data_IF_137341916842
#
_entry.id   IF_137341916842
#
_cell.length_a   1.000
_cell.length_b   1.000
_cell.length_c   1.000
_cell.angle_alpha   90.00
_cell.angle_beta   90.00
_cell.angle_gamma   90.00
#
_symmetry.space_group_name_H-M   'P 1'
#
loop_
_entity.id
_entity.type
_entity.pdbx_description
1 polymer ?
#
# COMPACT_ATOMS: atom_id res chain seq x y z
N UNK A 1 11.59 15.38 4.21
CA UNK A 1 12.55 14.29 3.64
C UNK A 1 10.82 13.28 3.49
N UNK A 2 11.15 12.43 2.28
CA UNK A 2 10.40 11.27 2.18
C UNK A 2 10.45 10.62 2.52
N UNK A 3 9.20 9.45 3.46
CA UNK A 3 9.84 8.38 3.68
C UNK A 3 10.30 6.85 2.90
N UNK A 4 11.09 6.13 3.31
CA UNK A 4 11.78 5.09 2.72
C UNK A 4 11.53 3.86 3.44
N UNK A 5 11.17 2.90 2.85
CA UNK A 5 10.58 1.44 3.42
C UNK A 5 11.22 0.35 2.90
N UNK A 6 12.61 0.04 3.03
CA UNK A 6 13.39 -1.02 2.65
C UNK A 6 12.58 -2.46 3.48
N UNK A 7 12.33 -3.24 2.27
CA UNK A 7 11.55 -4.68 2.51
C UNK A 7 12.67 -5.26 4.19
N UNK A 8 11.65 -5.87 4.46
CA UNK A 8 12.40 -6.91 6.47
C UNK A 8 11.62 -8.06 6.53
N UNK A 9 12.26 -9.15 6.85
CA UNK A 9 11.50 -10.23 6.73
C UNK A 9 11.01 -10.30 7.39
N UNK A 10 10.93 -9.62 8.98
CA UNK A 10 9.32 -9.33 9.72
C UNK A 10 8.16 -8.85 9.31
N UNK A 11 8.01 -8.03 8.21
CA UNK A 11 7.34 -7.86 6.91
C UNK A 11 6.02 -9.20 6.17
N UNK A 12 6.90 -10.21 6.29
CA UNK A 12 6.54 -11.67 5.54
C UNK A 12 5.10 -12.44 6.27
N UNK A 13 4.13 -12.43 5.99
CA UNK A 13 3.06 -13.53 6.50
C UNK A 13 2.97 -15.01 6.10
N UNK A 14 4.54 -15.65 5.70
CA UNK A 14 4.76 -16.79 4.62
C UNK A 14 3.66 -16.82 3.97
N UNK A 15 3.51 -16.73 3.47
CA UNK A 15 2.56 -16.67 1.96
C UNK A 15 3.46 -16.10 0.58
N UNK A 16 3.78 -16.92 -0.39
CA UNK A 16 5.00 -16.41 -1.08
C UNK A 16 4.52 -15.03 -2.00
N UNK A 17 3.05 -15.36 -2.42
CA UNK A 17 2.43 -14.38 -3.56
C UNK A 17 2.58 -12.65 -2.20
N UNK A 18 2.22 -13.17 -1.70
CA UNK A 18 1.43 -11.88 -0.64
C UNK A 18 2.64 -10.90 -0.43
N UNK A 19 3.38 -11.84 0.11
CA UNK A 19 5.23 -11.10 0.20
C UNK A 19 5.54 -10.68 -0.61
N UNK A 20 5.17 -11.04 -2.21
CA UNK A 20 5.96 -10.53 -2.93
C UNK A 20 4.81 -9.64 -3.56
N UNK A 21 3.46 -9.00 -3.28
CA UNK A 21 2.36 -8.27 -3.34
C UNK A 21 2.75 -7.22 -2.12
N UNK A 22 3.64 -7.14 -0.81
CA UNK A 22 4.54 -6.25 -0.35
C UNK A 22 5.66 -6.03 -0.38
N UNK A 23 6.37 -6.67 -0.92
CA UNK A 23 7.72 -5.93 -1.59
C UNK A 23 7.39 -5.04 -2.73
N UNK A 24 6.85 -5.32 -3.56
CA UNK A 24 6.22 -4.43 -4.57
C UNK A 24 5.64 -3.64 -4.25
N UNK A 25 5.09 -3.47 -3.34
CA UNK A 25 3.81 -2.11 -2.38
C UNK A 25 5.28 -1.25 -2.12
N UNK A 26 5.92 -1.92 -1.66
CA UNK A 26 6.81 -1.05 -0.30
C UNK A 26 8.10 -0.04 -1.75
N UNK A 27 7.99 -1.37 -2.33
CA UNK A 27 9.67 -0.22 -3.35
C UNK A 27 8.59 0.65 -4.28
N UNK A 28 7.13 0.47 -4.83
CA UNK A 28 6.07 1.62 -5.22
C UNK A 28 6.37 2.77 -4.89
N UNK A 29 6.59 2.56 -3.06
CA UNK A 29 6.60 3.83 -1.85
C UNK A 29 7.59 4.13 -2.29
N UNK A 30 9.07 3.98 -2.10
CA UNK A 30 10.02 4.14 -2.21
C UNK A 30 10.04 4.88 -3.74
N UNK A 31 9.63 4.45 -4.58
CA UNK A 31 9.73 5.43 -6.10
C UNK A 31 9.18 6.47 -6.48
N UNK A 32 7.69 6.69 -5.28
CA UNK A 32 7.33 7.68 -4.96
C UNK A 32 8.42 9.01 -4.25
N UNK A 33 9.17 8.54 -3.34
CA UNK A 33 9.52 9.15 -2.26
C UNK A 33 11.04 9.73 -3.38
N UNK A 34 11.56 8.66 -4.45
CA UNK A 34 12.21 9.45 -5.27
C UNK A 34 12.34 10.47 -6.11
N UNK A 35 10.78 10.65 -6.53
CA UNK A 35 10.32 11.31 -7.55
C UNK A 35 9.81 13.11 -6.44
N UNK A 36 9.51 12.95 -4.99
CA UNK A 36 9.52 13.94 -4.04
C UNK A 36 10.78 15.40 -4.89
N UNK A 37 11.67 15.14 -5.29
CA UNK A 37 12.64 16.12 -5.53
C UNK A 37 12.25 17.34 -6.46
N UNK A 38 11.47 16.96 -7.30
CA UNK A 38 10.16 18.17 -8.21
C UNK A 38 10.78 18.04 -9.30
N UNK A 39 9.97 19.15 -10.26
CA UNK A 39 10.39 19.73 -11.48
C UNK A 39 9.35 18.79 -12.44
N UNK A 40 8.66 19.19 -13.37
CA UNK A 40 7.55 18.94 -13.92
C UNK A 40 7.64 17.41 -14.52
N UNK A 41 8.29 17.25 -15.12
CA UNK A 41 8.83 15.53 -15.39
C UNK A 41 8.73 14.86 -14.32
N UNK A 42 9.39 14.98 -13.00
CA UNK A 42 9.29 14.48 -12.05
C UNK A 42 7.66 14.60 -11.26
N UNK A 43 7.21 15.69 -11.34
CA UNK A 43 5.52 15.89 -10.88
C UNK A 43 5.06 14.65 -11.83
N UNK A 44 4.52 14.62 -13.00
CA UNK A 44 4.42 13.71 -13.70
C UNK A 44 4.65 12.00 -13.57
N UNK A 45 5.93 11.57 -13.43
CA UNK A 45 6.20 10.10 -13.07
C UNK A 45 5.58 10.54 -11.70
N UNK A 46 5.50 11.04 -10.84
CA UNK A 46 4.81 10.89 -9.53
C UNK A 46 3.61 10.63 -9.71
N UNK A 47 3.04 11.06 -10.35
CA UNK A 47 1.20 11.15 -10.54
C UNK A 47 1.03 9.24 -11.14
N UNK A 48 1.98 9.27 -12.42
CA UNK A 48 1.99 7.74 -12.78
C UNK A 48 2.16 6.80 -11.68
N UNK A 49 3.28 7.07 -10.88
CA UNK A 49 3.55 6.01 -9.76
C UNK A 49 2.61 6.28 -8.35
N UNK A 50 1.86 6.67 -8.40
CA UNK A 50 0.86 7.22 -7.51
C UNK A 50 -0.48 6.18 -8.38
N UNK A 51 -0.63 6.33 -9.04
CA UNK A 51 -1.65 5.28 -9.76
C UNK A 51 -1.39 4.02 -10.34
N UNK A 52 0.17 3.68 -9.97
CA UNK A 52 0.68 2.57 -9.99
C UNK A 52 0.23 1.82 -8.81
N UNK A 53 0.37 2.37 -7.72
CA UNK A 53 0.56 2.07 -5.99
C UNK A 53 -1.15 1.76 -6.21
N UNK A 54 -1.80 2.24 -6.33
CA UNK A 54 -3.41 2.16 -6.14
C UNK A 54 -3.95 0.88 -6.94
N UNK A 55 -2.84 0.79 -8.21
CA UNK A 55 -3.34 -0.60 -9.09
C UNK A 55 -2.81 -1.89 -8.12
N UNK A 56 -1.66 -1.52 -7.34
CA UNK A 56 -1.11 -2.52 -6.83
C UNK A 56 -1.71 -2.93 -5.82
N UNK A 57 -2.33 -2.12 -4.95
CA UNK A 57 -2.79 -2.49 -3.78
C UNK A 57 -4.08 -2.62 -4.07
N UNK A 58 -5.34 -2.28 -4.88
CA UNK A 58 -6.35 -2.71 -5.28
C UNK A 58 -6.13 -4.70 -5.44
N UNK A 59 -5.00 -4.89 -6.21
CA UNK A 59 -4.65 -5.97 -6.94
C UNK A 59 -4.18 -7.41 -5.61
N UNK A 60 -3.61 -6.70 -4.92
CA UNK A 60 -3.23 -7.30 -3.56
C UNK A 60 -4.57 -7.61 -2.44
N UNK A 61 -5.39 -6.66 -2.36
CA UNK A 61 -6.48 -6.62 -1.59
C UNK A 61 -7.04 -7.67 -1.91
N UNK A 62 -7.82 -7.81 -3.49
CA UNK A 62 -8.41 -9.07 -3.91
C UNK A 62 -7.71 -10.44 -3.49
N UNK A 63 -6.64 -10.39 -3.56
CA UNK A 63 -5.67 -11.70 -3.34
C UNK A 63 -5.72 -12.17 -1.66
N UNK A 64 -5.81 -11.40 -0.88
CA UNK A 64 -6.15 -11.03 0.39
C UNK A 64 -7.48 -11.72 0.81
N UNK A 65 -8.38 -10.86 0.08
CA UNK A 65 -9.85 -10.88 0.23
C UNK A 65 -10.01 -12.52 0.29
N UNK A 66 -9.96 -13.26 -1.29
CA UNK A 66 -9.73 -14.96 -1.41
C UNK A 66 -9.06 -15.58 -0.57
N UNK A 67 -7.92 -14.98 0.32
CA UNK A 67 -7.28 -16.52 1.06
C UNK A 67 -8.05 -16.06 2.53
N UNK A 68 -9.01 -15.10 2.80
CA UNK A 68 -9.77 -14.77 3.50
C UNK A 68 -11.14 -15.34 3.87
N UNK A 69 -11.73 -15.63 2.70
CA UNK A 69 -13.08 -15.70 2.48
C UNK A 69 -13.14 -17.23 3.00
N UNK A 70 -11.58 -17.95 2.71
CA UNK A 70 -11.89 -20.01 3.02
C UNK A 70 -11.74 -19.61 4.54
N UNK A 71 -11.28 -18.93 5.29
CA UNK A 71 -10.96 -18.95 6.54
C UNK A 71 -11.66 -18.52 7.79
N UNK A 72 -11.68 -17.10 7.53
CA UNK A 72 -12.01 -16.09 8.50
C UNK A 72 -13.33 -14.98 8.12
N UNK A 73 -14.62 -14.72 8.31
CA UNK A 73 -15.22 -14.22 8.14
C UNK A 73 -15.03 -12.75 8.61
N UNK A 74 -14.58 -13.11 10.00
CA UNK A 74 -14.65 -11.89 10.78
C UNK A 74 -13.25 -10.57 9.83
N UNK A 75 -12.14 -11.82 9.78
CA UNK A 75 -10.83 -10.71 9.17
C UNK A 75 -11.37 -10.52 7.37
N UNK A 76 -12.34 -11.20 7.33
CA UNK A 76 -12.53 -10.67 5.85
C UNK A 76 -13.51 -9.54 5.88
N UNK A 77 -14.02 -9.43 7.35
CA UNK A 77 -15.18 -8.23 6.98
C UNK A 77 -14.27 -7.11 7.80
N UNK A 78 -13.02 -7.32 8.59
CA UNK A 78 -12.29 -6.25 9.18
C UNK A 78 -10.66 -5.16 7.59
N UNK A 79 -11.21 -6.43 6.62
CA UNK A 79 -10.22 -6.29 5.61
C UNK A 79 -10.71 -5.79 4.78
N UNK A 80 -12.62 -5.47 4.59
CA UNK A 80 -13.12 -5.12 3.65
C UNK A 80 -13.26 -3.64 4.05
N UNK A 81 -13.43 -3.45 5.56
CA UNK A 81 -13.00 -1.88 5.79
C UNK A 81 -12.23 -1.54 5.59
N UNK A 82 -10.90 -1.85 5.73
CA UNK A 82 -9.70 -1.27 5.45
C UNK A 82 -9.47 -0.66 4.00
N UNK A 83 -9.88 -1.59 3.43
CA UNK A 83 -9.58 -1.20 2.03
C UNK A 83 -10.73 -0.76 1.14
N UNK A 84 -11.78 0.07 1.71
CA UNK A 84 -12.94 0.79 1.53
C UNK A 84 -12.30 1.82 2.49
N UNK A 85 -11.59 1.91 3.50
CA UNK A 85 -10.90 3.02 3.90
C UNK A 85 -9.79 3.57 3.00
N UNK A 86 -8.54 3.13 2.63
CA UNK A 86 -8.03 3.40 1.69
C UNK A 86 -8.08 4.09 0.66
N UNK A 87 -9.56 3.46 -0.04
CA UNK A 87 -10.53 3.70 -1.94
C UNK A 87 -10.29 5.16 -1.55
N UNK A 88 -11.22 5.17 -0.17
CA UNK A 88 -12.06 6.60 -0.09
C UNK A 88 -10.80 7.73 0.40
N UNK A 89 -9.62 7.19 0.98
CA UNK A 89 -8.37 8.29 1.62
C UNK A 89 -7.55 8.96 0.20
N UNK A 90 -7.67 7.86 -1.15
CA UNK A 90 -6.57 8.13 -1.84
C UNK A 90 -7.42 8.84 -3.39
N UNK A 91 -8.97 8.30 -3.15
CA UNK A 91 -9.51 8.69 -4.32
C UNK A 91 -10.10 10.63 -3.82
N UNK A 92 -10.59 10.40 -2.52
CA UNK A 92 -11.10 11.93 -2.07
C UNK A 92 -10.18 12.71 -1.45
N UNK A 93 -9.12 12.41 -0.27
CA UNK A 93 -8.70 13.23 0.06
C UNK A 93 -7.06 13.42 0.29
N UNK A 94 -6.53 12.34 -0.13
CA UNK A 94 -5.23 12.47 0.06
C UNK A 94 -4.87 12.23 -1.54
N UNK A 95 -4.63 13.64 -2.43
CA UNK A 95 -4.68 13.84 -3.72
C UNK A 95 -3.40 14.91 -4.03
N UNK A 96 -2.81 15.11 -4.71
CA UNK A 96 -1.91 16.11 -5.36
C UNK A 96 -2.91 17.74 -5.24
N UNK A 97 -3.78 17.32 -5.63
CA UNK A 97 -4.67 18.75 -5.46
C UNK A 97 -4.67 19.30 -4.17
N UNK A 98 -4.71 18.51 -3.23
CA UNK A 98 -4.79 18.77 -1.52
C UNK A 98 -3.44 18.44 -1.11
N UNK A 99 -2.72 18.01 -1.17
CA UNK A 99 -1.59 17.69 -0.32
C UNK A 99 -0.50 18.02 -1.24
N UNK A 100 0.70 18.20 -0.64
CA UNK A 100 2.00 18.31 -1.13
C UNK A 100 2.35 16.94 -1.82
N UNK A 101 3.07 16.68 -2.84
CA UNK A 101 3.84 15.45 -3.34
C UNK A 101 4.67 14.54 -2.22
N UNK A 102 5.32 15.33 -1.08
CA UNK A 102 6.02 14.58 -0.04
C UNK A 102 5.17 14.59 0.90
N UNK A 103 3.80 14.99 1.49
CA UNK A 103 3.11 15.05 2.12
C UNK A 103 2.56 13.52 1.83
N UNK A 104 1.41 13.68 0.84
CA UNK A 104 1.41 12.17 0.04
C UNK A 104 2.28 11.04 0.00
N UNK A 105 3.46 11.34 -0.11
CA UNK A 105 4.03 10.49 -0.15
C UNK A 105 4.63 9.63 1.24
N UNK A 106 4.66 10.57 2.12
CA UNK A 106 4.33 9.80 3.30
C UNK A 106 3.55 9.20 3.93
N UNK A 107 2.33 10.17 3.60
CA UNK A 107 0.93 9.50 3.84
C UNK A 107 0.88 7.92 3.57
N UNK A 108 1.08 7.38 2.43
CA UNK A 108 1.33 6.43 1.22
C UNK A 108 1.81 5.49 2.16
N UNK A 109 3.37 5.61 2.36
CA UNK A 109 4.35 4.93 2.93
C UNK A 109 3.82 4.73 4.17
N UNK A 110 3.37 5.12 5.55
CA UNK A 110 3.22 5.01 6.41
C UNK A 110 1.43 3.86 6.57
N UNK A 111 0.63 4.22 5.39
CA UNK A 111 -0.32 3.86 5.40
C UNK A 111 0.03 1.95 4.67
N UNK A 112 0.87 2.22 4.03
CA UNK A 112 1.37 0.57 3.49
C UNK A 112 2.05 -0.11 4.72
N UNK A 113 3.29 0.46 5.39
CA UNK A 113 3.88 -0.12 6.28
C UNK A 113 2.92 -0.66 7.28
N UNK A 114 1.42 -0.01 7.98
CA UNK A 114 0.69 -0.02 8.87
C UNK A 114 0.01 -1.76 8.11
N UNK A 115 -0.79 -1.05 6.96
CA UNK A 115 -1.32 -2.13 6.18
C UNK A 115 -0.57 -3.38 6.36
N UNK A 116 0.81 -3.72 6.10
CA UNK A 116 1.44 -4.53 5.83
C UNK A 116 1.51 -5.11 6.59
N UNK A 117 2.27 -4.33 8.02
CA UNK A 117 2.81 -4.97 9.74
C UNK A 117 1.64 -5.53 10.30
N UNK A 118 0.24 -5.46 9.98
CA UNK A 118 -1.10 -5.68 10.00
C UNK A 118 -2.03 -6.88 9.75
N UNK A 119 -0.81 -7.44 8.99
CA UNK A 119 -1.41 -8.49 7.79
C UNK A 119 -0.90 -9.90 8.58
N UNK A 120 -0.28 -10.39 9.92
CA UNK A 120 0.03 -11.08 10.31
C UNK A 120 -1.45 -11.97 10.95
N UNK A 121 -2.44 -11.58 10.76
CA UNK A 121 -3.50 -12.63 10.82
C UNK A 121 -3.86 -13.63 9.44
N UNK A 122 -3.11 -13.22 8.19
CA UNK A 122 -2.92 -14.12 7.27
C UNK A 122 -1.79 -15.39 7.34
N UNK A 123 -0.91 -14.83 8.67
CA UNK A 123 0.24 -15.91 8.86
C UNK A 123 -0.49 -17.02 9.92
N UNK A 124 -1.55 -16.25 10.73
CA UNK A 124 -1.91 -17.70 11.96
C UNK A 124 -2.75 -18.53 11.14
N UNK A 125 -3.12 -18.27 9.83
CA UNK A 125 -4.09 -19.17 8.76
C UNK A 125 -3.10 -20.39 8.11
N UNK A 126 -2.00 -19.81 7.66
CA UNK A 126 -0.79 -20.89 7.05
C UNK A 126 -0.43 -22.28 8.04
#
# INVERSE_FOLDING_TARGET
MPTRLPWEPRFGVGHELVDAQHREMLDQCNRLADLCAGGDEADRQFDQAFEQLRTLARAHFEVEAALLAERDEAALEDHAAECEEFDYLVDEIVTTDNFSRLELQRFLALWCLGHISGAARLAEAA
#
